data_IF_227349298720
#
_entry.id   IF_227349298720
#
_cell.length_a   1.000
_cell.length_b   1.000
_cell.length_c   1.000
_cell.angle_alpha   90.00
_cell.angle_beta   90.00
_cell.angle_gamma   90.00
#
_symmetry.space_group_name_H-M   'P 1'
#
loop_
_entity.id
_entity.type
_entity.pdbx_description
1 polymer ?
#
# COMPACT_ATOMS: atom_id res chain seq x y z
N UNK A 1 -27.59 -5.31 -11.29
CA UNK A 1 -26.77 -6.11 -11.27
C UNK A 1 -25.34 -5.35 -11.49
N UNK A 2 -25.46 -4.50 -12.32
CA UNK A 2 -23.78 -4.43 -12.32
C UNK A 2 -23.27 -3.51 -11.66
N UNK A 3 -24.14 -2.67 -11.24
CA UNK A 3 -23.58 -2.19 -9.55
C UNK A 3 -23.73 -2.82 -8.36
N UNK A 4 -24.48 -3.54 -8.54
CA UNK A 4 -24.25 -4.48 -7.60
C UNK A 4 -23.32 -5.62 -6.93
N UNK A 5 -22.80 -6.38 -8.45
CA UNK A 5 -21.53 -7.04 -8.56
C UNK A 5 -20.32 -5.99 -8.21
N UNK A 6 -20.24 -4.79 -8.62
CA UNK A 6 -19.34 -3.93 -8.19
C UNK A 6 -19.21 -3.45 -7.01
N UNK A 7 -20.29 -3.31 -6.28
CA UNK A 7 -20.93 -3.22 -4.62
C UNK A 7 -20.07 -4.58 -3.80
N UNK A 8 -20.46 -5.56 -4.44
CA UNK A 8 -20.14 -6.81 -4.06
C UNK A 8 -18.63 -6.91 -3.88
N UNK A 9 -18.24 -6.81 -5.22
CA UNK A 9 -16.33 -7.13 -5.35
C UNK A 9 -15.49 -5.80 -4.54
N UNK A 10 -15.66 -4.87 -4.22
CA UNK A 10 -15.56 -3.65 -3.48
C UNK A 10 -15.58 -4.40 -2.23
N UNK A 11 -16.49 -4.77 -1.99
CA UNK A 11 -16.63 -5.77 0.32
C UNK A 11 -16.07 -6.45 0.00
N UNK A 12 -16.07 -7.58 -1.16
CA UNK A 12 -14.78 -8.61 -0.92
C UNK A 12 -13.77 -8.07 -0.51
N UNK A 13 -13.06 -7.06 -1.54
CA UNK A 13 -11.87 -6.86 -1.47
C UNK A 13 -11.15 -6.38 -0.39
N UNK A 14 -12.14 -4.91 0.26
CA UNK A 14 -11.87 -4.69 1.48
C UNK A 14 -11.75 -5.73 2.82
N UNK A 15 -13.09 -7.05 2.34
CA UNK A 15 -12.85 -7.88 3.67
C UNK A 15 -11.52 -8.75 3.16
N UNK A 16 -10.58 -8.89 2.00
CA UNK A 16 -9.55 -9.80 2.29
C UNK A 16 -8.26 -9.28 2.69
N UNK A 17 -8.27 -7.42 2.71
CA UNK A 17 -7.61 -6.67 3.26
C UNK A 17 -7.66 -6.85 4.91
N UNK A 18 -8.84 -6.92 5.42
CA UNK A 18 -9.04 -6.88 6.44
C UNK A 18 -8.55 -8.37 7.41
N UNK A 19 -8.60 -9.27 6.22
CA UNK A 19 -8.32 -10.31 6.98
C UNK A 19 -7.00 -10.36 7.09
N UNK A 20 -6.15 -10.71 5.83
CA UNK A 20 -4.85 -10.53 6.40
C UNK A 20 -4.08 -9.70 7.35
N UNK A 21 -5.08 -8.27 7.65
CA UNK A 21 -4.67 -7.14 8.69
C UNK A 21 -4.82 -8.14 9.96
N UNK A 22 -6.20 -8.70 9.97
CA UNK A 22 -6.11 -9.83 11.30
C UNK A 22 -5.46 -10.62 11.39
N UNK A 23 -4.91 -11.51 10.07
CA UNK A 23 -3.88 -12.73 10.50
C UNK A 23 -2.44 -12.00 11.18
N UNK A 24 -2.08 -10.77 10.51
CA UNK A 24 -1.01 -10.38 11.10
C UNK A 24 -0.96 -9.45 12.50
N UNK A 25 -2.35 -9.03 12.69
CA UNK A 25 -2.30 -8.78 14.27
C UNK A 25 -2.13 -9.83 15.16
N UNK A 26 -2.96 -10.92 14.80
CA UNK A 26 -3.29 -11.90 15.53
C UNK A 26 -1.63 -12.56 15.61
N UNK A 27 -1.16 -12.39 14.73
CA UNK A 27 0.30 -13.62 14.62
C UNK A 27 1.16 -12.43 15.35
N UNK A 28 1.07 -11.43 15.42
CA UNK A 28 2.26 -10.23 16.42
C UNK A 28 1.83 -10.34 18.01
N UNK A 29 0.54 -10.84 18.08
CA UNK A 29 -0.07 -10.90 19.88
C UNK A 29 0.38 -12.19 20.05
N UNK A 30 0.03 -13.06 19.53
CA UNK A 30 0.83 -14.61 19.86
C UNK A 30 1.90 -14.73 19.91
N UNK A 31 3.41 -14.16 19.13
CA UNK A 31 4.51 -13.74 19.45
C UNK A 31 4.74 -12.62 20.43
N UNK A 32 3.88 -11.83 21.29
CA UNK A 32 3.85 -10.88 22.36
C UNK A 32 3.36 -11.56 23.51
N UNK A 33 2.36 -12.26 23.43
CA UNK A 33 1.53 -13.34 24.69
C UNK A 33 2.80 -14.30 25.55
N UNK A 34 2.91 -13.74 26.52
CA UNK A 34 3.32 -15.03 27.85
C UNK A 34 2.67 -16.14 27.97
N UNK A 35 1.42 -15.80 27.65
CA UNK A 35 0.38 -17.42 27.89
C UNK A 35 0.85 -18.49 26.55
N UNK A 36 1.60 -17.82 25.47
CA UNK A 36 2.16 -18.47 24.57
C UNK A 36 3.64 -19.70 24.89
N UNK A 37 3.76 -19.04 25.98
CA UNK A 37 5.07 -20.28 27.01
C UNK A 37 4.60 -21.18 27.25
N UNK A 38 3.07 -21.28 27.49
CA UNK A 38 2.76 -22.10 28.49
C UNK A 38 2.11 -23.73 27.68
N UNK A 39 1.39 -23.16 26.35
CA UNK A 39 0.67 -24.09 25.19
C UNK A 39 2.50 -25.07 24.34
N UNK A 40 3.36 -24.42 24.60
CA UNK A 40 4.62 -25.21 23.97
C UNK A 40 4.94 -24.66 22.27
N UNK A 41 4.16 -24.12 22.06
CA UNK A 41 3.73 -23.16 20.60
C UNK A 41 4.44 -22.54 20.58
N UNK A 42 5.56 -21.88 21.62
CA UNK A 42 6.51 -21.12 21.35
C UNK A 42 7.57 -21.17 20.73
N UNK A 43 7.91 -22.63 20.86
CA UNK A 43 9.09 -23.31 20.38
C UNK A 43 9.01 -23.24 18.81
N UNK A 44 7.82 -23.59 18.18
CA UNK A 44 7.70 -23.99 16.78
C UNK A 44 7.81 -22.71 16.08
N UNK A 45 6.77 -21.43 17.24
CA UNK A 45 6.57 -19.75 16.52
C UNK A 45 8.11 -19.34 16.58
N UNK A 46 8.52 -19.93 18.03
CA UNK A 46 10.34 -19.22 17.75
C UNK A 46 11.41 -19.84 16.86
N UNK A 47 11.27 -20.97 16.08
CA UNK A 47 11.85 -21.29 15.14
C UNK A 47 11.49 -20.62 13.56
N UNK A 48 9.97 -20.49 13.39
CA UNK A 48 9.57 -19.54 12.17
C UNK A 48 9.95 -18.44 12.29
N UNK A 49 9.68 -17.69 13.42
CA UNK A 49 10.11 -16.53 14.23
C UNK A 49 11.54 -16.12 13.74
N UNK A 50 12.58 -16.95 14.16
CA UNK A 50 14.00 -16.91 14.03
C UNK A 50 14.46 -17.19 12.65
N UNK A 51 13.65 -18.00 12.15
CA UNK A 51 13.70 -18.50 10.51
C UNK A 51 13.71 -16.54 9.98
N UNK A 52 12.39 -15.97 10.10
CA UNK A 52 11.96 -14.97 10.11
C UNK A 52 12.97 -13.58 10.56
N UNK A 53 12.98 -13.56 11.96
CA UNK A 53 13.58 -12.78 12.44
C UNK A 53 15.44 -12.74 12.00
N UNK A 54 16.02 -14.05 11.93
CA UNK A 54 17.52 -13.96 11.79
C UNK A 54 17.58 -13.52 10.14
N UNK A 55 16.64 -13.26 9.59
CA UNK A 55 16.70 -13.04 7.95
C UNK A 55 16.41 -11.04 7.80
N UNK A 56 15.41 -11.20 8.87
CA UNK A 56 14.61 -9.93 8.56
C UNK A 56 15.64 -8.86 9.94
N UNK A 57 16.74 -8.20 9.24
CA UNK A 57 17.54 -6.89 10.05
C UNK A 57 16.68 -6.00 8.94
N UNK A 58 15.44 -5.90 9.02
CA UNK A 58 14.70 -5.03 8.52
C UNK A 58 14.94 -3.43 9.21
N UNK A 59 14.80 -2.33 8.23
CA UNK A 59 15.40 -1.06 8.64
C UNK A 59 13.83 -0.85 9.42
N UNK A 60 14.27 -0.17 10.71
CA UNK A 60 12.81 0.34 11.31
C UNK A 60 12.50 1.38 10.72
N UNK A 61 10.91 1.12 10.53
CA UNK A 61 10.36 2.29 9.55
C UNK A 61 10.03 3.24 10.59
N UNK A 62 9.80 4.92 10.21
CA UNK A 62 9.56 5.58 11.05
C UNK A 62 8.11 5.65 11.13
N UNK A 63 7.25 5.93 12.54
CA UNK A 63 5.96 5.57 13.04
C UNK A 63 5.37 6.99 12.51
N UNK A 64 3.78 6.96 12.07
CA UNK A 64 3.00 7.79 11.75
C UNK A 64 2.35 8.03 13.62
N UNK A 65 2.33 6.81 14.31
CA UNK A 65 1.87 7.12 15.53
C UNK A 65 0.85 7.25 15.44
N UNK A 66 -0.16 6.24 14.49
CA UNK A 66 -1.67 5.74 14.12
C UNK A 66 -1.01 4.43 14.40
N UNK A 67 -2.05 3.76 15.00
CA UNK A 67 -1.76 2.02 14.75
C UNK A 67 -1.99 1.40 13.67
N UNK A 68 -3.17 1.84 13.36
CA UNK A 68 -3.74 1.12 12.06
C UNK A 68 -2.96 1.46 10.44
N UNK A 69 -2.27 2.45 10.52
CA UNK A 69 -1.26 3.05 9.63
C UNK A 69 -0.03 2.22 9.68
N UNK A 70 0.55 2.42 10.70
CA UNK A 70 1.54 1.92 10.98
C UNK A 70 1.47 0.32 11.00
N UNK A 71 0.62 -0.61 11.58
CA UNK A 71 0.54 -2.03 10.96
C UNK A 71 0.76 -2.37 9.75
N UNK A 72 -0.16 -1.38 9.25
CA UNK A 72 -0.85 -1.63 7.60
C UNK A 72 0.76 -1.37 6.76
N UNK A 73 1.12 -0.36 7.34
CA UNK A 73 3.07 -0.05 6.45
C UNK A 73 4.02 -1.06 6.73
N UNK A 74 3.90 -1.93 8.15
CA UNK A 74 4.57 -3.19 8.65
C UNK A 74 4.32 -3.99 7.65
N UNK A 75 3.27 -4.45 7.56
CA UNK A 75 2.70 -5.57 6.37
C UNK A 75 3.22 -5.21 5.19
N UNK A 76 3.02 -3.94 4.68
CA UNK A 76 3.32 -4.06 3.30
C UNK A 76 4.96 -3.94 3.27
N UNK A 77 5.57 -3.61 4.24
CA UNK A 77 6.97 -4.03 4.23
C UNK A 77 7.19 -5.17 4.13
N UNK A 78 6.65 -6.01 4.90
CA UNK A 78 7.46 -7.44 5.30
C UNK A 78 6.35 -8.15 3.93
N UNK A 79 5.34 -7.44 3.14
CA UNK A 79 5.44 -8.06 1.63
C UNK A 79 6.36 -7.72 0.44
N UNK A 80 6.89 -6.73 0.41
CA UNK A 80 7.81 -6.31 -0.14
C UNK A 80 9.79 -6.66 0.46
N UNK A 81 9.68 -7.31 1.01
CA UNK A 81 10.94 -8.10 1.47
C UNK A 81 10.81 -9.43 1.11
N UNK A 82 9.59 -10.11 1.02
CA UNK A 82 9.33 -11.19 0.89
C UNK A 82 9.51 -11.60 -0.79
N UNK A 83 9.38 -10.06 -1.81
CA UNK A 83 9.16 -10.26 -3.18
C UNK A 83 10.67 -9.56 -3.58
N UNK A 84 11.70 -9.80 -2.54
CA UNK A 84 12.65 -8.86 -2.83
C UNK A 84 12.88 -7.52 -2.92
N UNK A 85 12.25 -6.64 -2.61
CA UNK A 85 12.29 -5.50 -2.70
C UNK A 85 12.53 -4.38 -1.64
N UNK A 86 13.12 -4.03 -2.11
CA UNK A 86 13.60 -2.52 -1.07
C UNK A 86 12.53 -1.31 -0.94
N UNK A 87 12.34 -1.19 0.48
CA UNK A 87 11.06 -0.44 1.00
C UNK A 87 11.43 0.97 1.78
N UNK A 88 11.27 2.09 1.17
CA UNK A 88 11.24 3.20 1.84
C UNK A 88 9.99 3.88 2.50
N UNK A 89 10.37 4.27 3.78
CA UNK A 89 9.09 5.44 3.89
C UNK A 89 9.90 6.47 4.64
N UNK A 90 9.09 7.64 3.70
CA UNK A 90 9.47 8.71 4.61
C UNK A 90 7.98 9.98 4.73
N UNK A 91 7.97 10.19 6.40
CA UNK A 91 6.92 10.83 6.87
C UNK A 91 7.07 12.13 6.83
N UNK A 92 6.64 13.05 6.77
CA UNK A 92 7.01 14.53 7.05
C UNK A 92 5.76 15.22 7.40
N UNK A 93 5.88 15.95 9.05
CA UNK A 93 4.49 16.44 9.88
C UNK A 93 3.68 15.31 10.58
N UNK A 94 2.42 16.19 10.57
CA UNK A 94 1.59 15.44 11.70
C UNK A 94 0.36 14.75 11.13
N UNK A 95 0.60 13.26 10.67
CA UNK A 95 -0.66 12.18 10.11
C UNK A 95 -1.94 12.18 11.18
N UNK A 96 -1.76 12.66 12.01
CA UNK A 96 -2.89 12.91 12.90
C UNK A 96 -3.72 13.96 12.89
N UNK A 97 -3.32 14.76 12.10
CA UNK A 97 -3.91 16.28 11.47
C UNK A 97 -4.24 15.75 10.07
N UNK A 98 -3.49 14.83 9.74
CA UNK A 98 -3.81 14.56 8.12
C UNK A 98 -5.61 13.37 8.36
N UNK A 99 -5.53 12.72 9.19
CA UNK A 99 -6.43 11.80 9.37
C UNK A 99 -7.79 12.53 10.08
N UNK A 100 -7.55 13.35 10.58
CA UNK A 100 -8.69 14.12 11.56
C UNK A 100 -9.63 15.06 10.12
N UNK A 101 -8.87 15.54 9.46
CA UNK A 101 -9.04 16.78 8.50
C UNK A 101 -9.57 16.04 6.92
N UNK A 102 -8.79 14.93 6.70
CA UNK A 102 -8.63 14.88 5.42
C UNK A 102 -9.12 13.07 4.70
N UNK A 103 -8.62 12.52 5.66
CA UNK A 103 -9.10 11.30 5.15
C UNK A 103 -9.25 10.41 6.69
N UNK A 104 -10.68 9.29 6.74
CA UNK A 104 -10.00 8.82 8.08
C UNK A 104 -8.91 7.42 7.78
N UNK A 105 -8.37 7.01 9.31
CA UNK A 105 -6.87 5.89 9.01
C UNK A 105 -7.36 4.95 8.34
N UNK A 106 -8.92 4.10 8.50
CA UNK A 106 -8.82 2.89 7.91
C UNK A 106 -8.77 3.22 6.40
N UNK A 107 -9.35 4.22 6.01
CA UNK A 107 -9.01 4.25 4.59
C UNK A 107 -7.68 4.88 4.00
N UNK A 108 -7.12 5.27 4.14
CA UNK A 108 -5.54 6.05 5.12
C UNK A 108 -4.93 4.25 4.47
N UNK A 109 -5.41 3.22 5.25
CA UNK A 109 -4.50 2.28 5.26
C UNK A 109 -5.11 1.38 4.40
N UNK A 110 -6.04 1.38 3.98
CA UNK A 110 -6.06 0.90 2.39
C UNK A 110 -5.68 1.13 1.56
N UNK A 111 -5.59 2.72 1.25
CA UNK A 111 -5.22 3.26 -0.07
C UNK A 111 -3.57 2.68 -0.18
N UNK A 112 -2.77 2.77 1.04
CA UNK A 112 -1.69 2.24 1.41
C UNK A 112 -1.21 1.15 0.51
N UNK A 113 -2.45 0.07 0.91
CA UNK A 113 -2.10 -1.47 0.62
C UNK A 113 -2.54 -1.66 -0.88
N UNK A 114 -3.56 -0.80 -1.44
CA UNK A 114 -4.21 -1.06 -2.63
C UNK A 114 -3.00 -0.37 -3.60
N UNK A 115 -2.48 0.55 -3.66
CA UNK A 115 -1.15 1.16 -4.27
C UNK A 115 0.51 0.71 -4.10
N UNK A 116 0.51 0.12 -2.73
CA UNK A 116 1.74 -0.72 -2.57
C UNK A 116 1.84 -2.15 -2.97
N UNK A 117 0.65 -3.29 -2.94
CA UNK A 117 0.91 -4.41 -3.85
C UNK A 117 0.38 -4.12 -5.00
N UNK A 118 -0.48 -3.03 -5.85
CA UNK A 118 -0.10 -2.48 -7.25
C UNK A 118 1.41 -2.49 -7.64
N UNK A 119 2.00 -1.94 -6.71
CA UNK A 119 3.64 -1.56 -7.07
C UNK A 119 4.39 -2.92 -7.15
N UNK A 120 4.08 -3.55 -6.10
CA UNK A 120 5.19 -4.73 -5.87
C UNK A 120 4.31 -5.83 -7.07
N UNK A 121 3.29 -6.29 -7.39
CA UNK A 121 2.67 -6.89 -8.92
C UNK A 121 3.55 -6.28 -9.87
N UNK A 122 3.46 -4.89 -10.35
CA UNK A 122 4.43 -4.33 -11.23
C UNK A 122 6.12 -4.26 -11.24
N UNK A 123 6.52 -4.15 -10.05
CA UNK A 123 7.80 -4.91 -9.99
C UNK A 123 8.25 -6.08 -10.22
N UNK A 124 7.68 -6.82 -9.80
CA UNK A 124 7.76 -8.16 -10.40
C UNK A 124 7.60 -8.78 -11.68
N UNK A 125 7.19 -8.29 -12.64
CA UNK A 125 7.19 -8.42 -14.13
C UNK A 125 8.07 -7.20 -14.74
N UNK A 126 8.68 -6.69 -13.73
CA UNK A 126 10.34 -5.73 -14.44
C UNK A 126 11.16 -6.69 -14.73
N UNK A 127 12.07 -6.57 -15.80
CA UNK A 127 13.83 -7.20 -15.09
C UNK A 127 14.14 -5.86 -15.00
N UNK A 128 14.01 -5.12 -14.26
CA UNK A 128 14.98 -4.20 -13.45
C UNK A 128 15.51 -4.89 -11.88
N UNK A 129 16.91 -4.53 -12.11
CA UNK A 129 17.72 -5.38 -11.57
C UNK A 129 17.42 -4.23 -9.96
N UNK A 130 17.38 -3.56 -9.54
CA UNK A 130 16.96 -2.35 -8.93
C UNK A 130 15.48 -2.53 -8.32
N UNK A 131 15.28 -3.40 -7.56
CA UNK A 131 13.61 -3.80 -7.17
C UNK A 131 13.36 -2.64 -6.13
N UNK A 132 12.55 -1.68 -6.09
CA UNK A 132 12.28 -0.06 -4.71
C UNK A 132 11.10 0.11 -4.97
N UNK A 133 10.35 0.55 -4.03
CA UNK A 133 9.18 0.80 -3.71
C UNK A 133 9.35 2.29 -2.72
N UNK A 134 9.05 3.38 -2.65
CA UNK A 134 9.32 4.84 -2.02
C UNK A 134 7.62 5.33 -2.02
N UNK A 135 7.65 5.01 -0.30
CA UNK A 135 5.90 5.69 0.08
C UNK A 135 6.74 7.04 0.66
N UNK A 136 6.23 8.31 0.23
CA UNK A 136 5.77 9.56 1.17
C UNK A 136 5.09 9.81 1.25
N UNK A 137 4.16 10.13 3.15
CA UNK A 137 3.36 9.85 3.94
C UNK A 137 3.37 11.94 4.34
N UNK A 138 2.06 12.04 4.23
CA UNK A 138 2.28 13.68 5.27
C UNK A 138 1.69 14.76 4.50
N UNK A 139 2.38 15.85 5.01
CA UNK A 139 2.65 16.88 4.21
C UNK A 139 3.59 17.46 3.26
N UNK A 140 3.37 17.47 2.23
CA UNK A 140 3.96 17.36 1.38
C UNK A 140 4.21 18.49 -0.47
N UNK A 141 5.04 19.32 -0.28
CA UNK A 141 4.49 20.54 -0.41
C UNK A 141 3.89 21.25 0.45
N UNK A 142 2.73 22.27 0.03
CA UNK A 142 1.82 22.99 0.91
C UNK A 142 0.64 22.30 0.67
N UNK A 143 0.54 20.33 0.85
CA UNK A 143 -0.95 19.85 0.86
C UNK A 143 -0.41 18.82 1.97
N UNK A 144 -1.39 17.83 2.36
CA UNK A 144 -1.26 16.64 2.84
C UNK A 144 -1.85 15.83 1.74
N UNK A 145 -1.05 14.69 1.43
CA UNK A 145 -1.00 13.39 0.37
C UNK A 145 -0.15 11.90 0.66
N UNK A 146 0.28 11.50 -0.36
CA UNK A 146 0.46 9.62 -0.81
C UNK A 146 1.05 10.03 -1.57
N UNK A 147 2.34 9.75 -1.76
CA UNK A 147 3.15 9.93 -2.77
C UNK A 147 3.88 8.32 -2.76
N UNK A 148 3.71 7.39 -4.00
CA UNK A 148 4.03 6.13 -4.12
C UNK A 148 5.30 5.96 -5.48
N UNK A 149 7.04 5.96 -5.41
CA UNK A 149 7.38 5.72 -6.20
C UNK A 149 7.58 4.42 -6.29
N UNK A 150 7.61 3.69 -7.56
CA UNK A 150 8.32 2.38 -7.81
C UNK A 150 8.65 2.03 -9.32
N UNK A 151 9.29 0.85 -9.13
CA UNK A 151 10.28 0.60 -10.27
C UNK A 151 9.82 -0.19 -11.07
N UNK A 152 8.85 -0.31 -10.73
CA UNK A 152 7.95 -1.48 -11.89
C UNK A 152 7.45 -1.02 -12.96
N UNK A 153 6.72 -1.85 -13.89
CA UNK A 153 6.06 -1.38 -14.97
C UNK A 153 5.29 -0.19 -15.59
N UNK A 154 5.12 0.37 -15.90
CA UNK A 154 4.93 1.56 -16.51
C UNK A 154 3.13 0.96 -16.62
N UNK A 155 2.22 2.22 -16.26
CA UNK A 155 0.39 1.90 -16.97
C UNK A 155 0.52 1.82 -18.38
N UNK A 156 0.03 0.70 -19.30
CA UNK A 156 -0.58 0.94 -19.95
C UNK A 156 -1.63 1.81 -20.38
N UNK A 157 -1.64 2.20 -22.11
CA UNK A 157 -2.60 3.39 -22.45
C UNK A 157 -3.94 2.83 -21.89
N UNK A 158 -4.15 1.69 -22.46
CA UNK A 158 -5.67 1.11 -21.64
C UNK A 158 -5.99 1.13 -20.43
N UNK A 159 -4.94 0.70 -19.40
CA UNK A 159 -5.26 1.13 -18.08
C UNK A 159 -5.86 2.61 -17.72
N UNK A 160 -4.36 3.66 -17.85
CA UNK A 160 -4.70 4.92 -17.99
C UNK A 160 -6.27 5.36 -18.40
N UNK A 161 -6.55 4.82 -19.66
CA UNK A 161 -7.52 5.32 -20.25
C UNK A 161 -9.18 5.15 -19.67
N UNK A 162 -9.23 3.77 -19.16
CA UNK A 162 -10.12 2.99 -18.21
C UNK A 162 -10.15 3.71 -16.23
N UNK A 163 -8.70 4.34 -15.83
CA UNK A 163 -8.67 4.69 -14.89
C UNK A 163 -10.14 5.10 -14.02
N UNK A 164 -10.79 4.37 -12.67
CA UNK A 164 -11.59 4.98 -12.10
C UNK A 164 -13.26 4.55 -12.79
N UNK A 165 -12.75 3.85 -14.29
CA UNK A 165 -14.36 4.02 -14.94
C UNK A 165 -14.96 2.65 -14.89
N UNK A 166 -14.14 1.44 -14.99
CA UNK A 166 -14.11 0.11 -14.34
C UNK A 166 -12.98 -0.13 -13.64
N UNK A 167 -13.46 -1.94 -13.12
CA UNK A 167 -12.07 -2.17 -12.66
C UNK A 167 -11.40 -3.00 -13.47
N UNK A 168 -9.74 -2.62 -13.92
CA UNK A 168 -9.37 -3.34 -14.86
C UNK A 168 -8.21 -3.45 -14.09
N UNK A 169 -7.12 -4.75 -14.58
CA UNK A 169 -6.30 -4.99 -13.98
C UNK A 169 -5.19 -5.71 -14.86
N UNK A 170 -3.95 -5.89 -15.25
CA UNK A 170 -3.38 -6.64 -15.63
C UNK A 170 -2.92 -7.83 -15.76
N UNK A 171 -3.03 -7.70 -14.47
CA UNK A 171 -2.01 -9.52 -14.01
C UNK A 171 -3.39 -9.86 -12.73
N UNK A 172 -4.56 -10.50 -13.63
CA UNK A 172 -5.45 -11.03 -12.85
C UNK A 172 -5.15 -12.11 -11.67
N UNK A 173 -4.24 -12.77 -12.60
CA UNK A 173 -4.13 -14.39 -11.69
C UNK A 173 -3.03 -14.35 -10.71
N UNK A 174 -2.66 -12.71 -10.55
CA UNK A 174 -1.41 -12.39 -9.61
C UNK A 174 -2.24 -11.79 -8.41
N UNK A 175 -3.76 -11.82 -8.69
CA UNK A 175 -4.59 -11.26 -7.41
C UNK A 175 -4.64 -9.73 -7.69
N UNK A 176 -4.60 -9.12 -8.42
CA UNK A 176 -4.62 -8.11 -9.37
C UNK A 176 -6.52 -8.10 -9.73
N UNK A 177 -6.83 -7.19 -8.55
CA UNK A 177 -8.73 -6.79 -8.68
C UNK A 177 -9.17 -6.02 -9.85
N UNK A 178 -8.23 -5.39 -9.44
CA UNK A 178 -8.84 -3.78 -10.46
C UNK A 178 -9.34 -2.90 -9.73
N UNK A 179 -9.64 -3.35 -8.02
CA UNK A 179 -10.46 -2.34 -7.19
C UNK A 179 -9.92 -1.23 -7.21
N UNK A 180 -8.44 -1.39 -6.74
CA UNK A 180 -7.97 -0.47 -6.23
C UNK A 180 -7.96 1.08 -6.50
N UNK A 181 -7.87 1.01 -7.79
CA UNK A 181 -8.29 2.29 -8.05
C UNK A 181 -9.50 2.59 -8.32
N UNK A 182 -10.44 1.55 -8.42
CA UNK A 182 -12.10 1.92 -7.62
C UNK A 182 -12.26 2.56 -6.67
N UNK A 183 -11.47 2.34 -5.64
CA UNK A 183 -11.72 2.34 -4.36
C UNK A 183 -10.71 3.59 -4.26
N UNK A 184 -10.07 4.21 -5.08
CA UNK A 184 -9.14 5.52 -4.98
C UNK A 184 -9.85 6.73 -5.58
N UNK A 185 -10.35 6.44 -6.53
CA UNK A 185 -11.61 7.42 -7.40
C UNK A 185 -12.47 7.44 -6.13
N UNK A 186 -13.01 6.78 -5.43
CA UNK A 186 -13.98 7.13 -4.01
C UNK A 186 -13.92 8.04 -3.50
N UNK A 187 -12.82 7.43 -2.74
CA UNK A 187 -11.93 8.62 -1.92
C UNK A 187 -11.61 9.72 -2.31
N UNK A 188 -10.78 10.00 -3.99
CA UNK A 188 -10.78 10.89 -3.99
C UNK A 188 -12.04 12.38 -4.50
N UNK A 189 -13.23 11.53 -4.71
CA UNK A 189 -14.50 12.08 -4.91
C UNK A 189 -15.01 12.56 -3.63
N UNK A 190 -14.83 11.46 -2.46
CA UNK A 190 -15.62 11.56 -1.54
C UNK A 190 -14.48 12.82 -0.48
N UNK A 191 -13.39 13.06 -0.72
CA UNK A 191 -12.36 14.09 0.03
C UNK A 191 -12.13 15.26 -0.67
N UNK A 192 -12.62 15.33 -1.98
CA UNK A 192 -12.60 16.20 -3.18
C UNK A 192 -10.77 16.52 -3.49
N UNK A 193 -9.96 15.28 -3.33
CA UNK A 193 -8.57 15.16 -3.57
C UNK A 193 -8.26 14.84 -4.90
N UNK A 194 -6.99 14.94 -5.11
CA UNK A 194 -6.53 15.32 -6.55
C UNK A 194 -5.48 13.93 -6.65
N UNK A 195 -5.35 13.24 -8.40
CA UNK A 195 -4.59 12.12 -8.79
C UNK A 195 -3.67 12.68 -9.41
N UNK A 196 -2.43 12.36 -9.36
CA UNK A 196 -0.95 12.77 -10.58
C UNK A 196 -0.57 11.10 -10.45
N UNK A 197 -0.56 10.87 -12.02
CA UNK A 197 0.34 9.62 -12.40
C UNK A 197 1.35 9.99 -13.16
N UNK A 198 2.64 9.76 -12.86
CA UNK A 198 3.59 10.37 -13.80
C UNK A 198 4.86 9.32 -14.03
N UNK A 199 5.07 9.52 -15.40
CA UNK A 199 6.15 8.24 -15.49
C UNK A 199 7.02 9.51 -15.62
N UNK A 200 8.21 8.50 -14.50
CA UNK A 200 9.89 9.14 -14.56
C UNK A 200 10.69 9.21 -15.40
N UNK A 201 10.11 8.08 -16.55
CA UNK A 201 11.56 8.13 -17.58
C UNK A 201 12.41 7.29 -17.47
N UNK A 202 13.31 7.36 -18.24
CA UNK A 202 14.48 6.69 -18.07
C UNK A 202 14.83 6.73 -16.48
N UNK A 203 15.18 5.75 -15.84
CA UNK A 203 15.88 5.56 -14.17
C UNK A 203 16.10 6.98 -13.84
N UNK A 204 15.79 7.08 -12.67
CA UNK A 204 16.16 8.46 -12.12
C UNK A 204 17.31 8.17 -11.41
N UNK A 205 18.27 9.18 -10.58
CA UNK A 205 19.50 8.60 -9.54
C UNK A 205 18.46 7.55 -8.66
N UNK A 206 17.48 7.28 -8.79
CA UNK A 206 16.88 6.69 -7.42
C UNK A 206 16.32 5.20 -8.26
N UNK A 207 16.17 4.88 -9.29
CA UNK A 207 15.89 4.04 -10.20
C UNK A 207 14.02 3.92 -10.40
N UNK A 208 13.24 4.74 -9.89
CA UNK A 208 11.76 4.56 -10.30
C UNK A 208 11.56 5.07 -11.32
N UNK A 209 10.69 4.28 -11.86
CA UNK A 209 10.08 4.46 -13.09
C UNK A 209 8.30 5.24 -13.65
N UNK A 210 8.14 5.66 -12.58
CA UNK A 210 7.00 6.24 -12.11
C UNK A 210 6.08 6.24 -10.89
N UNK A 211 5.43 7.53 -10.75
CA UNK A 211 4.64 7.32 -9.30
C UNK A 211 3.75 7.75 -9.36
N UNK A 212 2.61 7.35 -8.49
CA UNK A 212 1.17 7.81 -7.93
C UNK A 212 1.40 8.91 -6.70
N UNK A 213 0.80 9.91 -7.15
CA UNK A 213 0.31 11.31 -5.98
C UNK A 213 -0.84 11.28 -5.76
N UNK A 214 -1.56 10.97 -4.88
CA UNK A 214 -2.83 11.38 -4.16
C UNK A 214 -2.67 12.94 -3.56
N UNK A 215 -3.35 14.18 -3.72
CA UNK A 215 -3.12 15.16 -2.81
C UNK A 215 -4.17 15.98 -2.39
N UNK A 216 -4.36 16.05 -1.12
CA UNK A 216 -5.84 16.43 -0.44
C UNK A 216 -5.85 17.81 -0.37
N UNK A 217 -6.05 18.56 -1.36
CA UNK A 217 -5.93 19.86 -1.89
C UNK A 217 -7.25 20.07 -2.63
N UNK A 218 -8.38 19.59 -2.28
CA UNK A 218 -10.09 20.25 -2.75
C UNK A 218 -9.89 20.83 -3.75
N UNK A 219 -9.17 20.30 -4.79
CA UNK A 219 -9.56 20.60 -6.49
C UNK A 219 -9.77 19.30 -7.17
N UNK A 220 -9.65 18.45 -6.78
CA UNK A 220 -10.33 17.40 -7.68
C UNK A 220 -10.14 17.08 -8.98
N UNK A 221 -8.70 17.14 -9.49
CA UNK A 221 -8.04 17.02 -10.52
C UNK A 221 -7.58 15.53 -11.07
N UNK A 222 -7.06 15.03 -11.97
CA UNK A 222 -6.84 13.53 -12.52
C UNK A 222 -6.03 14.30 -13.75
N UNK A 223 -5.08 13.97 -13.64
CA UNK A 223 -3.50 14.09 -14.36
C UNK A 223 -2.83 12.65 -14.82
N UNK A 224 -3.53 12.22 -15.98
CA UNK A 224 -2.32 11.28 -15.98
C UNK A 224 -1.38 10.41 -17.47
#
# INVERSE_FOLDING_TARGET
>A
LEEENLSFSKKSHSLAHKQKFLEFKINKLLMSSENAKELGLQDDLKNISNELLENSKLPKLDKTGITEVDDMLALMQEECRLSGIDFALHIKGNIYQMTNNYITKDELAILLADHIKDAIIAINHTDNINKSIMVRLGKIENFFGLYIYDSGVEFSKQVLENLGKKPITTYPDEGGTGMGFMNTFDILNKYRASLFIESIGKPSKDNYTKVIKIKFDNKKQIYV
#
